data_IF_968027584394
#
_entry.id   IF_968027584394
#
_cell.length_a   1.000
_cell.length_b   1.000
_cell.length_c   1.000
_cell.angle_alpha   90.00
_cell.angle_beta   90.00
_cell.angle_gamma   90.00
#
_symmetry.space_group_name_H-M   'P 1'
#
loop_
_entity.id
_entity.type
_entity.pdbx_description
1 polymer ?
#
# COMPACT_ATOMS: atom_id res chain seq x y z
N UNK A 1 -63.50 24.88 -61.91
CA UNK A 1 -63.46 25.98 -60.73
C UNK A 1 -62.00 26.00 -60.46
N UNK A 2 -61.10 27.29 -60.76
CA UNK A 2 -59.79 27.51 -60.92
C UNK A 2 -59.20 27.32 -59.56
N UNK A 3 -58.09 27.36 -59.30
CA UNK A 3 -56.80 27.25 -58.48
C UNK A 3 -57.42 28.60 -57.11
N UNK A 4 -56.69 28.18 -56.23
CA UNK A 4 -56.34 29.35 -55.59
C UNK A 4 -55.14 28.45 -54.65
N UNK A 5 -53.62 29.10 -54.89
CA UNK A 5 -52.22 28.52 -54.00
C UNK A 5 -52.76 29.45 -52.59
N UNK A 6 -52.65 29.43 -51.62
CA UNK A 6 -51.65 30.12 -50.22
C UNK A 6 -50.74 29.39 -49.59
N UNK A 7 -49.46 29.99 -49.54
CA UNK A 7 -48.07 29.89 -49.51
C UNK A 7 -48.47 30.79 -48.16
N UNK A 8 -48.22 30.20 -47.11
CA UNK A 8 -47.88 31.01 -45.53
C UNK A 8 -46.81 30.30 -45.38
N UNK A 9 -45.63 30.79 -45.85
CA UNK A 9 -44.24 30.75 -45.39
C UNK A 9 -44.39 32.00 -43.66
N UNK A 10 -43.61 31.20 -42.96
CA UNK A 10 -43.14 31.87 -41.52
C UNK A 10 -42.85 31.20 -40.48
N UNK A 11 -41.46 30.94 -40.13
CA UNK A 11 -40.51 31.23 -38.99
C UNK A 11 -39.84 30.00 -38.81
N UNK A 12 -38.23 29.95 -39.04
CA UNK A 12 -37.70 28.97 -38.62
C UNK A 12 -37.34 29.15 -37.06
N UNK A 13 -37.55 28.14 -36.17
CA UNK A 13 -36.90 27.78 -35.20
C UNK A 13 -35.92 26.62 -35.27
N UNK A 14 -34.25 26.36 -35.54
CA UNK A 14 -33.39 25.24 -35.34
C UNK A 14 -33.43 25.24 -34.05
N UNK A 15 -34.34 23.77 -33.55
CA UNK A 15 -33.54 23.43 -31.85
C UNK A 15 -32.22 22.87 -32.12
N UNK A 16 -30.80 23.42 -31.51
CA UNK A 16 -30.15 22.99 -31.45
C UNK A 16 -30.01 21.75 -30.64
N UNK A 17 -30.03 21.07 -30.49
CA UNK A 17 -29.81 19.91 -29.81
C UNK A 17 -28.67 19.91 -28.80
N UNK A 18 -28.36 20.75 -27.81
CA UNK A 18 -26.64 20.20 -27.34
C UNK A 18 -26.75 19.02 -26.44
N UNK A 19 -26.79 18.14 -27.88
CA UNK A 19 -26.10 16.50 -26.82
C UNK A 19 -25.08 17.08 -25.82
N UNK A 20 -25.30 16.99 -24.22
CA UNK A 20 -24.04 16.95 -23.54
C UNK A 20 -23.56 15.59 -24.30
N UNK A 21 -21.96 15.58 -24.32
CA UNK A 21 -21.30 14.56 -24.86
C UNK A 21 -20.85 14.67 -23.43
N UNK A 22 -21.69 12.86 -22.54
CA UNK A 22 -21.26 12.90 -21.47
C UNK A 22 -19.35 11.70 -21.43
N UNK A 23 -18.57 12.93 -21.48
CA UNK A 23 -17.12 12.52 -20.97
C UNK A 23 -17.20 10.96 -19.88
N UNK A 24 -17.68 10.06 -20.47
CA UNK A 24 -17.68 8.81 -19.81
C UNK A 24 -16.30 8.53 -19.56
N UNK A 25 -15.51 8.67 -18.68
CA UNK A 25 -14.35 8.79 -17.89
C UNK A 25 -14.72 7.13 -17.29
N UNK A 26 -14.17 6.02 -17.76
CA UNK A 26 -13.81 5.19 -17.38
C UNK A 26 -13.20 5.27 -16.05
N UNK A 27 -13.64 5.24 -14.81
CA UNK A 27 -13.59 5.02 -13.82
C UNK A 27 -12.98 3.91 -13.81
N UNK A 28 -11.70 3.62 -13.86
CA UNK A 28 -10.46 2.05 -13.44
C UNK A 28 -11.01 1.55 -12.09
N UNK A 29 -12.00 0.72 -12.16
CA UNK A 29 -12.66 0.22 -11.06
C UNK A 29 -11.02 -0.33 -9.84
N UNK A 30 -10.54 0.61 -9.40
CA UNK A 30 -9.73 -0.03 -8.36
C UNK A 30 -10.86 -0.85 -7.28
N UNK A 31 -9.92 -1.66 -7.11
CA UNK A 31 -10.66 -2.21 -5.60
C UNK A 31 -11.05 -1.06 -4.87
N UNK A 32 -12.49 -1.49 -4.61
CA UNK A 32 -13.67 -0.43 -3.73
C UNK A 32 -13.10 -1.13 -2.44
N UNK A 33 -12.84 0.12 -1.32
CA UNK A 33 -13.07 0.01 0.32
C UNK A 33 -14.15 -0.68 0.42
N UNK A 34 -13.98 -1.64 1.14
CA UNK A 34 -15.44 -2.07 1.94
C UNK A 34 -15.68 -1.31 2.87
N UNK A 35 -16.55 -0.35 3.34
CA UNK A 35 -16.76 0.51 4.55
C UNK A 35 -16.86 -0.43 6.23
N UNK A 36 -17.70 -1.19 5.57
CA UNK A 36 -18.45 -2.38 6.63
C UNK A 36 -16.97 -2.72 7.20
N UNK A 37 -16.30 -3.51 6.11
CA UNK A 37 -14.90 -4.21 6.74
C UNK A 37 -13.76 -2.91 7.59
N UNK A 38 -14.09 -2.03 6.99
CA UNK A 38 -13.04 -1.07 7.14
C UNK A 38 -13.13 -0.87 8.56
N UNK A 39 -14.69 -0.57 9.54
CA UNK A 39 -14.97 -0.16 10.39
C UNK A 39 -14.50 0.66 11.16
N UNK A 40 -14.32 1.91 10.39
CA UNK A 40 -13.77 3.21 10.57
C UNK A 40 -12.29 2.99 11.30
N UNK A 41 -11.74 1.67 10.68
CA UNK A 41 -10.09 1.97 10.97
C UNK A 41 -9.91 1.95 9.65
N UNK A 42 -8.29 2.40 9.59
CA UNK A 42 -7.19 2.74 8.48
C UNK A 42 -7.46 1.20 7.44
N UNK A 43 -7.61 1.45 6.23
CA UNK A 43 -7.55 0.59 5.47
C UNK A 43 -6.07 0.56 4.09
N UNK A 44 -5.74 -0.62 3.66
CA UNK A 44 -4.34 -0.10 2.71
C UNK A 44 -4.65 -1.05 1.49
N UNK A 45 -4.64 0.03 0.12
CA UNK A 45 -4.24 -1.15 -1.00
C UNK A 45 -3.04 -1.12 -1.14
N UNK A 46 -2.55 -2.77 -1.47
CA UNK A 46 -1.61 -3.17 -1.62
C UNK A 46 -1.77 -4.20 -2.72
N UNK A 47 -1.36 -3.73 -4.21
CA UNK A 47 -1.75 -4.37 -5.61
C UNK A 47 -3.27 -3.92 -5.83
N UNK A 48 -3.78 -5.39 -6.41
CA UNK A 48 -5.16 -5.34 -6.65
C UNK A 48 -5.73 -5.61 -5.41
N UNK A 49 -5.37 -5.24 -3.63
CA UNK A 49 -6.18 -6.07 -3.13
C UNK A 49 -6.28 -4.79 -2.30
N UNK A 50 -7.13 -5.10 -1.04
CA UNK A 50 -7.59 -3.92 0.16
C UNK A 50 -7.22 -5.19 1.22
N UNK A 51 -6.27 -4.34 2.04
CA UNK A 51 -6.13 -4.95 3.74
C UNK A 51 -6.10 -4.05 4.89
N UNK A 52 -7.03 -4.73 5.56
CA UNK A 52 -7.90 -3.78 6.72
C UNK A 52 -7.57 -3.66 8.20
N UNK A 53 -7.20 -3.17 8.86
CA UNK A 53 -6.34 -2.75 9.92
C UNK A 53 -7.25 -3.47 10.98
N UNK A 54 -8.67 -4.14 10.90
CA UNK A 54 -9.11 -4.95 12.01
C UNK A 54 -9.60 -5.90 10.99
N UNK A 55 -9.81 -7.36 12.14
CA UNK A 55 -10.56 -8.22 11.78
C UNK A 55 -11.53 -8.44 12.65
N UNK A 56 -12.10 -7.57 13.64
CA UNK A 56 -13.36 -7.25 14.11
C UNK A 56 -14.09 -6.02 14.24
N UNK A 57 -15.30 -6.20 13.54
CA UNK A 57 -16.34 -4.61 13.82
C UNK A 57 -17.60 -5.44 14.50
N UNK A 58 -17.37 -4.40 15.73
CA UNK A 58 -19.03 -3.70 17.00
C UNK A 58 -18.82 -5.80 17.44
N UNK A 59 -18.18 -6.07 17.64
CA UNK A 59 -18.15 -7.54 18.47
C UNK A 59 -18.77 -8.24 17.01
N UNK A 60 -18.27 -7.88 16.11
CA UNK A 60 -18.45 -9.40 15.10
C UNK A 60 -17.00 -9.54 14.29
N UNK A 61 -16.61 -11.01 14.51
CA UNK A 61 -15.18 -11.39 13.31
C UNK A 61 -15.90 -10.68 11.97
N UNK A 62 -14.80 -10.50 11.10
CA UNK A 62 -14.87 -10.21 9.61
C UNK A 62 -14.63 -11.89 9.27
N UNK A 63 -15.19 -12.14 7.95
CA UNK A 63 -15.12 -13.52 7.08
C UNK A 63 -13.51 -13.87 7.38
N UNK A 64 -13.23 -15.05 7.70
CA UNK A 64 -12.11 -15.66 7.50
C UNK A 64 -11.75 -15.32 6.32
N UNK A 65 -9.93 -15.68 6.21
CA UNK A 65 -8.92 -15.12 4.66
C UNK A 65 -9.50 -13.40 4.45
N UNK A 66 -10.29 -13.05 5.19
CA UNK A 66 -9.81 -10.99 4.84
C UNK A 66 -8.76 -10.75 5.45
N UNK A 67 -8.38 -10.00 3.89
CA UNK A 67 -6.73 -9.51 4.01
C UNK A 67 -7.12 -8.35 5.31
N UNK A 68 -5.61 -8.33 5.70
CA UNK A 68 -5.61 -7.96 7.15
C UNK A 68 -4.08 -7.17 7.21
N UNK A 69 -3.75 -6.09 7.75
CA UNK A 69 -2.68 -5.34 8.40
C UNK A 69 -2.62 -5.33 9.88
N UNK A 70 -1.35 -5.76 10.00
CA UNK A 70 -0.92 -5.53 11.52
C UNK A 70 -0.09 -5.11 12.11
N UNK A 71 0.79 -3.98 12.85
CA UNK A 71 1.98 -3.24 12.97
C UNK A 71 2.94 -4.71 13.47
N UNK A 72 3.70 -5.15 13.40
CA UNK A 72 4.75 -6.24 14.23
C UNK A 72 6.12 -5.86 13.40
N UNK A 73 7.15 -6.79 14.70
CA UNK A 73 8.76 -6.55 14.51
C UNK A 73 8.70 -7.20 13.15
N UNK A 74 9.79 -6.80 12.34
CA UNK A 74 10.25 -7.36 10.66
C UNK A 74 11.80 -8.45 11.21
N UNK A 75 11.95 -9.33 10.56
CA UNK A 75 13.09 -9.87 11.00
C UNK A 75 14.28 -8.75 11.19
N UNK A 76 14.52 -7.93 11.03
CA UNK A 76 15.73 -6.83 11.40
C UNK A 76 14.98 -5.95 12.67
N UNK A 77 14.05 -6.56 12.91
CA UNK A 77 13.49 -5.53 14.30
C UNK A 77 13.12 -4.06 14.13
N UNK A 78 12.89 -3.74 12.91
CA UNK A 78 11.62 -2.78 12.68
C UNK A 78 10.29 -2.94 12.83
N UNK A 79 9.74 -2.57 13.22
CA UNK A 79 8.26 -1.95 13.17
C UNK A 79 7.82 -1.84 12.06
N UNK A 80 7.26 -2.76 11.20
CA UNK A 80 6.59 -3.06 10.00
C UNK A 80 5.05 -2.93 9.88
N UNK A 81 4.40 -2.56 8.93
CA UNK A 81 3.04 -3.11 8.60
C UNK A 81 2.79 -4.55 7.73
N UNK A 82 3.04 -5.40 8.63
CA UNK A 82 3.14 -6.84 7.63
C UNK A 82 1.26 -7.62 7.57
N UNK A 83 0.94 -8.16 6.18
CA UNK A 83 0.10 -8.46 5.84
C UNK A 83 -0.17 -9.85 6.30
N UNK A 84 -1.62 -10.09 6.42
CA UNK A 84 -2.15 -11.15 7.26
C UNK A 84 -3.09 -11.51 6.40
N UNK A 85 -4.27 -12.55 6.91
CA UNK A 85 -5.21 -13.09 6.75
C UNK A 85 -5.82 -13.10 8.38
N UNK A 86 -7.69 -13.08 8.40
CA UNK A 86 -8.44 -12.57 9.42
C UNK A 86 -8.63 -14.07 10.25
N UNK A 87 -8.50 -14.62 10.89
CA UNK A 87 -8.95 -15.97 11.58
C UNK A 87 -9.38 -15.59 12.89
N UNK A 88 -10.55 -16.57 13.18
CA UNK A 88 -11.63 -15.87 14.60
C UNK A 88 -11.34 -14.91 14.88
N UNK A 89 -11.34 -13.38 14.24
CA UNK A 89 -11.51 -12.14 14.77
C UNK A 89 -9.87 -11.77 14.76
N UNK A 90 -8.72 -12.77 14.55
CA UNK A 90 -7.68 -11.81 14.36
C UNK A 90 -6.85 -12.38 13.29
N UNK A 91 -6.09 -11.21 13.28
CA UNK A 91 -4.69 -11.06 11.65
C UNK A 91 -4.02 -11.52 12.28
N UNK A 92 -4.18 -12.51 11.40
CA UNK A 92 -2.42 -14.03 11.16
C UNK A 92 -1.77 -13.64 10.47
N UNK A 93 -0.79 -13.25 10.79
CA UNK A 93 0.70 -12.66 9.63
C UNK A 93 0.75 -13.60 9.47
N UNK A 94 1.33 -13.82 7.87
CA UNK A 94 1.98 -14.71 7.05
C UNK A 94 3.46 -14.71 7.66
N UNK A 95 3.99 -16.19 7.55
CA UNK A 95 4.82 -16.67 8.08
C UNK A 95 6.16 -16.07 7.39
N UNK A 96 7.31 -15.63 7.99
CA UNK A 96 8.53 -15.20 6.98
C UNK A 96 9.88 -16.16 7.47
N UNK A 97 10.35 -16.32 6.15
CA UNK A 97 10.75 -17.56 5.79
C UNK A 97 12.65 -16.99 5.30
N UNK A 98 13.59 -17.21 5.72
CA UNK A 98 14.95 -16.38 5.54
C UNK A 98 15.54 -17.76 3.75
N UNK A 99 15.27 -17.34 3.07
CA UNK A 99 15.40 -17.69 1.39
C UNK A 99 15.71 -16.97 0.58
N UNK A 100 16.04 -15.60 0.89
CA UNK A 100 16.70 -14.84 -0.39
C UNK A 100 18.10 -14.86 -0.40
N UNK A 101 19.22 -15.29 -1.24
CA UNK A 101 20.09 -15.29 -1.47
C UNK A 101 20.97 -14.02 -1.71
N UNK A 102 20.31 -13.40 -2.97
CA UNK A 102 20.75 -12.42 -3.83
C UNK A 102 20.23 -11.22 -3.44
N UNK A 103 21.40 -10.39 -2.70
CA UNK A 103 20.81 -9.05 -2.43
C UNK A 103 20.53 -7.94 -3.37
N UNK A 104 20.18 -7.51 -3.53
CA UNK A 104 19.19 -6.71 -4.92
C UNK A 104 20.69 -5.24 -4.66
N UNK A 105 20.68 -4.84 -5.81
CA UNK A 105 21.42 -3.69 -5.73
C UNK A 105 20.92 -2.62 -5.54
N UNK A 106 21.45 -1.75 -4.53
CA UNK A 106 21.11 -0.28 -4.10
C UNK A 106 21.83 0.69 -5.14
N UNK A 107 20.56 1.26 -6.20
CA UNK A 107 20.62 2.04 -7.28
C UNK A 107 22.13 3.39 -6.11
N UNK A 108 23.35 3.80 -7.22
CA UNK A 108 23.96 5.13 -6.14
C UNK A 108 22.77 6.32 -6.25
N UNK A 109 22.72 7.25 -5.42
CA UNK A 109 21.97 8.41 -4.90
C UNK A 109 20.53 7.58 -4.30
N UNK A 110 20.00 6.86 -4.23
CA UNK A 110 18.60 6.09 -4.44
C UNK A 110 18.95 6.40 -2.29
N UNK A 111 17.92 6.67 -1.79
CA UNK A 111 17.79 7.02 -0.18
C UNK A 111 17.95 5.47 0.44
N UNK A 112 18.32 5.41 1.61
CA UNK A 112 19.01 3.60 1.80
C UNK A 112 17.85 3.37 2.56
N UNK A 113 17.52 1.86 2.18
CA UNK A 113 16.24 0.88 2.72
C UNK A 113 15.60 1.13 4.10
N UNK A 114 14.39 1.44 4.31
CA UNK A 114 14.17 0.90 5.43
C UNK A 114 14.19 -0.08 6.10
N UNK A 115 14.70 -0.49 7.36
CA UNK A 115 15.93 -1.57 7.80
C UNK A 115 16.66 -2.09 7.08
N UNK A 116 17.22 -3.54 7.56
CA UNK A 116 18.01 -4.35 7.05
C UNK A 116 17.23 -5.46 6.53
N UNK A 117 16.76 -5.90 6.18
CA UNK A 117 15.59 -6.88 5.73
C UNK A 117 15.35 -6.36 4.41
N UNK A 118 15.37 -7.39 3.30
CA UNK A 118 14.58 -7.36 2.00
C UNK A 118 13.43 -8.47 1.66
N UNK A 119 12.14 -7.91 0.88
CA UNK A 119 11.83 -9.37 0.39
C UNK A 119 11.90 -9.74 -1.16
N UNK A 120 12.64 -10.80 -1.45
CA UNK A 120 12.39 -11.47 -2.62
C UNK A 120 10.99 -11.77 -3.31
N UNK A 121 10.77 -12.18 -1.96
CA UNK A 121 8.81 -12.36 -2.31
C UNK A 121 8.66 -11.95 -1.35
N UNK A 122 7.69 -10.93 -1.35
CA UNK A 122 6.99 -10.41 -0.14
C UNK A 122 5.39 -11.28 -0.31
N UNK A 123 5.20 -11.92 -1.38
CA UNK A 123 3.89 -12.07 -1.13
C UNK A 123 3.80 -13.75 -0.46
N UNK A 124 5.12 -14.46 -0.44
CA UNK A 124 5.45 -15.69 0.21
C UNK A 124 6.31 -15.53 1.38
N UNK A 125 6.72 -14.04 1.80
CA UNK A 125 7.13 -13.51 2.79
C UNK A 125 8.86 -14.12 2.65
N UNK A 126 9.18 -14.07 1.63
CA UNK A 126 10.32 -14.92 1.85
C UNK A 126 11.30 -13.42 1.68
N UNK A 127 12.50 -13.42 2.87
CA UNK A 127 13.44 -12.14 3.10
C UNK A 127 14.82 -12.81 2.92
N UNK A 128 15.78 -11.87 2.67
CA UNK A 128 17.18 -12.14 2.69
C UNK A 128 17.53 -10.37 3.82
N UNK A 129 18.67 -10.83 4.24
CA UNK A 129 19.05 -9.36 4.57
C UNK A 129 20.13 -8.98 4.22
N UNK A 130 20.32 -7.23 4.16
CA UNK A 130 21.67 -6.88 3.43
C UNK A 130 22.82 -7.36 3.87
N UNK A 131 23.70 -7.04 3.26
CA UNK A 131 25.17 -6.76 3.95
C UNK A 131 25.74 -6.34 4.94
N UNK A 132 26.21 -6.47 5.81
CA UNK A 132 27.19 -5.71 7.15
C UNK A 132 27.58 -4.28 6.46
N UNK A 133 27.37 -3.48 7.19
CA UNK A 133 27.55 -1.81 6.70
C UNK A 133 26.91 -1.19 5.47
N UNK A 134 25.96 -1.95 5.11
CA UNK A 134 24.78 -1.67 3.97
C UNK A 134 24.08 0.04 5.29
N UNK A 135 24.29 1.20 4.58
CA UNK A 135 23.34 2.37 4.72
C UNK A 135 22.04 2.09 5.04
N UNK A 136 21.35 2.42 5.74
CA UNK A 136 19.82 1.86 6.11
C UNK A 136 19.31 3.24 6.89
N UNK A 137 18.00 3.13 6.79
CA UNK A 137 16.96 3.93 7.95
C UNK A 137 16.60 3.01 9.21
N UNK A 138 16.23 3.44 10.48
CA UNK A 138 15.14 3.15 10.99
C UNK A 138 14.62 3.84 11.87
N UNK A 139 13.13 3.53 12.66
CA UNK A 139 12.67 4.39 12.89
C UNK A 139 12.51 4.71 14.91
N UNK A 140 13.49 5.67 15.55
CA UNK A 140 13.60 5.81 16.41
C UNK A 140 12.32 6.29 17.48
N UNK A 141 11.45 6.79 16.95
CA UNK A 141 10.44 7.41 16.70
C UNK A 141 8.90 7.47 15.93
N UNK A 142 7.75 7.49 16.51
CA UNK A 142 6.87 7.50 15.07
C UNK A 142 7.10 8.82 14.41
N UNK A 143 7.33 9.71 14.60
CA UNK A 143 7.63 10.67 13.24
C UNK A 143 9.34 10.83 13.43
N UNK A 144 10.28 10.38 14.22
CA UNK A 144 11.68 10.16 13.75
C UNK A 144 12.41 8.88 12.73
N UNK A 145 13.10 9.13 11.90
CA UNK A 145 13.99 8.34 11.12
C UNK A 145 15.31 8.54 10.76
N UNK A 146 16.11 8.10 11.64
CA UNK A 146 17.29 8.03 11.34
C UNK A 146 17.96 7.32 10.54
N UNK A 147 19.36 7.71 10.11
CA UNK A 147 20.08 7.13 9.23
C UNK A 147 21.28 6.17 10.13
N UNK A 148 21.39 5.20 9.70
CA UNK A 148 22.00 3.79 10.25
C UNK A 148 23.18 3.08 9.41
N UNK A 149 23.76 2.23 9.78
CA UNK A 149 24.22 0.68 9.11
C UNK A 149 23.26 -0.27 9.70
N UNK A 150 23.59 -1.32 8.39
CA UNK A 150 22.96 -2.49 9.10
C UNK A 150 24.10 -3.39 9.56
N UNK A 151 24.06 -3.93 11.04
CA UNK A 151 24.90 -4.42 11.74
C UNK A 151 24.32 -5.30 12.31
N UNK A 152 25.40 -6.50 12.40
CA UNK A 152 25.09 -8.38 12.84
C UNK A 152 24.23 -7.98 14.27
N UNK A 153 23.32 -8.38 14.22
CA UNK A 153 23.08 -9.06 15.94
C UNK A 153 22.56 -10.29 15.91
N UNK A 154 23.41 -10.97 16.52
CA UNK A 154 23.04 -13.06 16.67
C UNK A 154 22.94 -13.31 14.92
N UNK A 155 21.78 -13.77 14.75
CA UNK A 155 21.42 -14.63 13.19
C UNK A 155 20.94 -13.22 12.28
N UNK A 156 20.45 -12.04 12.94
CA UNK A 156 19.94 -10.77 11.99
C UNK A 156 20.91 -9.83 11.81
N UNK A 157 20.61 -9.07 10.48
CA UNK A 157 20.93 -7.53 10.29
C UNK A 157 19.90 -6.71 11.09
N UNK A 158 20.37 -5.69 11.78
CA UNK A 158 19.53 -4.92 12.36
C UNK A 158 19.88 -3.13 12.14
N UNK A 159 19.39 -2.50 11.77
CA UNK A 159 19.90 -1.14 11.88
C UNK A 159 20.53 -0.38 12.79
N UNK A 160 21.39 0.22 13.43
CA UNK A 160 22.15 0.71 13.93
C UNK A 160 22.22 1.86 13.81
N UNK A 161 22.10 3.20 14.57
CA UNK A 161 22.94 4.60 14.54
C UNK A 161 24.20 4.69 14.33
N UNK A 162 24.61 5.45 13.47
CA UNK A 162 26.26 5.90 13.01
C UNK A 162 26.40 6.77 14.15
N UNK A 163 27.59 5.83 15.11
CA UNK A 163 27.74 7.17 15.84
C UNK A 163 28.21 8.76 15.85
N UNK A 164 27.41 9.67 16.17
CA UNK A 164 27.73 10.93 16.00
C UNK A 164 29.58 11.04 15.78
N UNK A 165 30.38 11.53 15.39
CA UNK A 165 32.11 12.34 15.62
C UNK A 165 31.84 12.72 17.13
N UNK A 166 32.88 12.78 17.46
CA UNK A 166 32.60 13.51 19.02
C UNK A 166 33.01 14.44 18.66
N UNK A 167 32.04 15.08 19.65
CA UNK A 167 32.11 16.52 19.43
C UNK A 167 33.06 16.95 20.03
N UNK A 168 34.03 18.23 19.34
CA UNK A 168 35.49 18.65 19.56
C UNK A 168 35.07 19.90 20.91
#
# INVERSE_FOLDING_TARGET
>A
MTSYISLSILSMIAIIVVLPVGCNRQQKRGAQVDESLACGKSSKQIGKDIYYGTCQCKGTNHPEDTKCLKKDKEPDNEDKWRVGSCSKGVCKLKPLTKECQMVPPLPSGSPPPFGCAFFCDSANGKYGFFSEGTRCKHKKSRTEYVNGTCQRSGDKMVCSDVPLPPVC
#
